data_IF_870373557015
#
_entry.id   IF_870373557015
#
_cell.length_a   1.000
_cell.length_b   1.000
_cell.length_c   1.000
_cell.angle_alpha   90.00
_cell.angle_beta   90.00
_cell.angle_gamma   90.00
#
_symmetry.space_group_name_H-M   'P 1'
#
loop_
_entity.id
_entity.type
_entity.pdbx_description
1 polymer ?
#
# COMPACT_ATOMS: atom_id res chain seq x y z
N UNK A 1 -6.93 12.41 -0.79
CA UNK A 1 -7.69 11.36 -1.74
C UNK A 1 -7.42 10.16 -0.79
N UNK A 2 -8.54 9.66 -1.64
CA UNK A 2 -8.72 8.30 -0.14
C UNK A 2 -8.60 7.05 -0.49
N UNK A 3 -7.70 5.73 -0.34
CA UNK A 3 -7.70 4.87 -0.75
C UNK A 3 -8.62 3.56 0.46
N UNK A 4 -9.71 3.51 -0.38
CA UNK A 4 -10.30 2.67 0.48
C UNK A 4 -9.81 0.74 1.10
N UNK A 5 -9.72 0.25 0.03
CA UNK A 5 -8.99 -0.81 -0.34
C UNK A 5 -7.75 -0.93 0.32
N UNK A 6 -6.74 0.18 0.48
CA UNK A 6 -5.69 0.38 0.87
C UNK A 6 -5.53 0.87 2.43
N UNK A 7 -6.81 1.18 2.68
CA UNK A 7 -6.71 1.53 4.21
C UNK A 7 -6.42 2.98 4.56
N UNK A 8 -5.82 4.28 3.86
CA UNK A 8 -5.49 4.73 3.96
C UNK A 8 -5.80 6.36 2.92
N UNK A 9 -5.48 7.56 3.61
CA UNK A 9 -5.40 8.95 2.66
C UNK A 9 -4.46 9.35 2.33
N UNK A 10 -3.81 10.10 1.73
CA UNK A 10 -2.91 11.05 1.24
C UNK A 10 -3.18 12.25 0.38
N UNK A 11 -2.28 13.09 0.14
CA UNK A 11 -2.16 14.23 -0.83
C UNK A 11 -1.47 13.87 -1.87
N UNK A 12 -1.71 14.07 -3.18
CA UNK A 12 -1.45 14.19 -4.02
C UNK A 12 -0.14 14.85 -4.43
N UNK A 13 0.74 14.92 -4.53
CA UNK A 13 2.12 16.27 -5.13
C UNK A 13 1.66 17.02 -5.99
N UNK A 14 1.93 18.32 -6.37
CA UNK A 14 1.29 18.95 -7.31
C UNK A 14 2.22 18.34 -8.78
N UNK A 15 1.31 18.55 -9.84
CA UNK A 15 1.53 18.34 -10.90
C UNK A 15 1.93 16.21 -11.28
N UNK A 16 1.09 15.59 -10.56
CA UNK A 16 0.66 14.84 -10.79
C UNK A 16 -0.33 14.59 -10.48
N UNK A 17 -1.36 12.83 -11.00
CA UNK A 17 -2.69 12.31 -10.91
C UNK A 17 -2.41 11.56 -10.72
N UNK A 18 -3.69 10.92 -10.01
CA UNK A 18 -3.91 9.68 -9.92
C UNK A 18 -4.24 8.84 -11.38
N UNK A 19 -3.48 7.28 -11.41
CA UNK A 19 -3.61 6.97 -13.25
C UNK A 19 -4.37 5.60 -12.82
N UNK A 20 -5.15 5.48 -13.62
CA UNK A 20 -6.65 4.64 -13.72
C UNK A 20 -6.03 2.93 -13.37
N UNK A 21 -6.57 2.70 -12.48
CA UNK A 21 -5.58 1.52 -11.66
C UNK A 21 -6.55 0.42 -11.87
N UNK A 22 -7.44 0.03 -12.86
CA UNK A 22 -8.34 -1.36 -12.79
C UNK A 22 -7.19 -2.55 -12.97
N UNK A 23 -6.04 -2.60 -13.19
CA UNK A 23 -5.70 -3.84 -12.95
C UNK A 23 -4.88 -3.80 -11.47
N UNK A 24 -4.70 -2.73 -10.28
CA UNK A 24 -3.92 -2.59 -9.02
C UNK A 24 -4.93 -3.53 -7.96
N UNK A 25 -4.26 -4.68 -7.95
CA UNK A 25 -5.45 -5.53 -7.50
C UNK A 25 -5.01 -5.72 -6.11
N UNK A 26 -4.61 -4.64 -5.32
CA UNK A 26 -4.64 -5.03 -3.85
C UNK A 26 -4.54 -3.52 -3.06
N UNK A 27 -5.45 -2.26 -3.37
CA UNK A 27 -5.53 -1.23 -2.45
C UNK A 27 -3.88 -0.27 -2.63
N UNK A 28 -3.73 -0.39 -4.02
CA UNK A 28 -2.55 0.50 -4.35
C UNK A 28 -2.73 1.46 -4.83
N UNK A 29 -2.35 2.76 -5.48
CA UNK A 29 -2.43 3.73 -6.33
C UNK A 29 -1.28 4.09 -7.12
N UNK A 30 -1.32 4.24 -8.11
CA UNK A 30 -0.30 4.81 -9.44
C UNK A 30 -0.57 6.37 -9.61
N UNK A 31 0.62 6.72 -9.82
CA UNK A 31 0.25 7.97 -10.07
C UNK A 31 1.93 8.61 -10.92
N UNK A 32 1.01 9.42 -11.85
CA UNK A 32 1.94 9.62 -13.19
C UNK A 32 1.63 11.15 -13.51
N UNK A 33 2.75 12.16 -13.69
CA UNK A 33 3.12 13.43 -14.10
C UNK A 33 1.95 13.73 -14.77
N UNK A 34 1.55 14.93 -14.89
CA UNK A 34 0.01 15.32 -15.52
C UNK A 34 1.37 16.12 -16.55
N UNK A 35 1.07 15.64 -17.99
CA UNK A 35 1.79 15.66 -19.14
C UNK A 35 1.57 17.60 -19.10
N UNK A 36 2.52 18.35 -19.97
CA UNK A 36 2.37 19.56 -19.90
C UNK A 36 1.19 19.77 -21.37
N UNK A 37 1.09 20.91 -21.22
CA UNK A 37 0.25 21.30 -22.67
C UNK A 37 0.30 21.25 -24.11
N UNK A 38 -0.26 20.38 -24.94
CA UNK A 38 0.23 19.93 -26.15
C UNK A 38 0.77 18.79 -26.37
N UNK A 39 1.14 18.19 -25.13
CA UNK A 39 1.44 16.31 -25.27
C UNK A 39 0.36 15.56 -24.43
N UNK A 40 -0.36 14.68 -25.64
CA UNK A 40 -1.27 13.64 -24.75
C UNK A 40 -0.69 12.95 -24.19
N UNK A 41 0.39 12.40 -23.73
CA UNK A 41 1.04 11.40 -22.51
C UNK A 41 2.19 11.49 -21.77
N UNK A 42 2.37 11.08 -20.30
CA UNK A 42 2.82 11.49 -19.38
C UNK A 42 4.40 10.80 -19.45
N UNK A 43 5.19 11.18 -18.75
CA UNK A 43 6.57 11.02 -19.12
C UNK A 43 6.53 9.51 -18.85
N UNK A 44 7.20 8.64 -19.05
CA UNK A 44 7.19 6.94 -18.90
C UNK A 44 8.34 6.61 -18.20
N UNK A 45 9.33 7.22 -17.69
CA UNK A 45 10.29 7.20 -17.13
C UNK A 45 10.43 7.83 -14.91
N UNK A 46 9.16 8.20 -15.11
CA UNK A 46 8.97 8.47 -13.67
C UNK A 46 7.18 8.07 -13.46
N UNK A 47 6.88 7.79 -12.08
CA UNK A 47 5.70 7.24 -11.69
C UNK A 47 6.01 6.85 -10.02
N UNK A 48 5.17 6.92 -9.67
CA UNK A 48 4.66 7.17 -8.57
C UNK A 48 3.53 5.86 -8.05
N UNK A 49 4.51 4.71 -6.85
CA UNK A 49 3.28 3.68 -6.83
C UNK A 49 3.05 3.50 -4.90
N UNK A 50 2.04 4.27 -4.35
CA UNK A 50 2.02 4.02 -3.41
C UNK A 50 0.95 2.91 -2.98
N UNK A 51 0.47 2.66 -1.40
CA UNK A 51 -0.37 1.71 -1.07
C UNK A 51 0.27 1.27 0.35
N UNK A 52 -0.69 -0.31 0.63
CA UNK A 52 -0.87 -0.75 1.99
C UNK A 52 0.63 -2.10 2.31
N UNK A 53 1.48 -1.88 2.69
CA UNK A 53 2.75 -2.84 2.99
C UNK A 53 2.35 -3.81 3.27
N UNK A 54 1.55 -4.84 2.50
CA UNK A 54 1.28 -6.33 2.78
C UNK A 54 2.65 -7.18 2.97
N UNK A 55 2.45 -8.07 3.37
CA UNK A 55 3.06 -9.50 3.86
C UNK A 55 3.63 -10.60 2.56
N UNK A 56 3.04 -9.76 1.47
CA UNK A 56 3.24 -10.49 0.39
C UNK A 56 4.40 -9.79 -0.42
N UNK A 57 4.26 -8.52 -0.29
CA UNK A 57 5.59 -7.85 -0.35
C UNK A 57 6.84 -8.38 0.22
N UNK A 58 8.04 -8.76 0.22
CA UNK A 58 8.94 -9.21 0.92
C UNK A 58 9.72 -8.30 2.01
N UNK A 59 9.40 -6.81 1.22
CA UNK A 59 9.20 -5.66 2.74
C UNK A 59 8.87 -5.89 3.89
N UNK A 60 7.25 -6.33 3.61
CA UNK A 60 6.18 -6.27 4.40
C UNK A 60 6.51 -7.07 6.00
N UNK A 61 7.67 -8.29 5.20
CA UNK A 61 7.95 -8.87 6.41
C UNK A 61 8.75 -8.51 7.34
N UNK A 62 9.72 -7.34 7.06
CA UNK A 62 11.05 -6.39 8.09
C UNK A 62 9.94 -6.30 9.03
N UNK A 63 10.93 -6.82 10.11
CA UNK A 63 10.90 -6.16 11.74
C UNK A 63 10.74 -4.90 11.83
N UNK A 64 11.50 -3.79 10.85
CA UNK A 64 12.30 -2.63 10.91
C UNK A 64 11.99 -1.50 9.91
N UNK A 65 11.62 -0.14 9.96
CA UNK A 65 11.23 0.72 8.87
C UNK A 65 12.22 0.91 7.97
N UNK A 66 13.23 0.93 8.53
CA UNK A 66 14.74 1.11 7.52
C UNK A 66 15.09 -0.01 6.75
N UNK A 67 15.10 -1.22 7.15
CA UNK A 67 15.32 -2.25 6.92
C UNK A 67 14.19 -2.89 5.65
N UNK A 68 12.77 -2.43 5.97
CA UNK A 68 12.06 -2.58 4.70
C UNK A 68 11.88 -1.50 3.94
N UNK A 69 12.00 -0.69 4.13
CA UNK A 69 12.15 0.57 3.25
C UNK A 69 13.71 0.59 1.66
N UNK A 70 14.93 -0.05 2.60
CA UNK A 70 16.02 -0.71 1.66
C UNK A 70 15.33 -1.76 0.61
N UNK A 71 15.07 -2.82 1.36
CA UNK A 71 14.52 -4.26 0.69
C UNK A 71 13.63 -3.54 -0.39
N UNK A 72 12.67 -2.68 -0.04
CA UNK A 72 11.67 -2.23 -0.96
C UNK A 72 12.74 -1.38 -2.40
N UNK A 73 13.14 -0.59 -1.94
CA UNK A 73 14.03 -0.14 -2.87
C UNK A 73 14.46 -1.08 -3.69
N UNK A 74 15.06 -1.79 -3.12
CA UNK A 74 15.77 -3.51 -3.75
C UNK A 74 14.79 -4.09 -4.67
N UNK A 75 13.75 -4.64 -4.24
CA UNK A 75 12.75 -5.54 -4.93
C UNK A 75 12.03 -4.25 -6.13
N UNK A 76 11.56 -3.55 -5.75
CA UNK A 76 10.93 -2.51 -7.05
C UNK A 76 12.12 -2.22 -7.97
N UNK A 77 13.35 -1.56 -7.77
CA UNK A 77 14.66 -0.88 -8.20
C UNK A 77 15.05 -2.09 -9.30
N UNK A 78 15.33 -3.65 -8.80
CA UNK A 78 15.38 -4.72 -9.55
C UNK A 78 13.93 -4.81 -11.06
N UNK A 79 12.87 -4.53 -10.70
CA UNK A 79 11.61 -4.66 -10.90
C UNK A 79 10.97 -4.02 -12.72
N UNK A 80 11.63 -2.27 -11.67
CA UNK A 80 12.00 -1.56 -12.66
C UNK A 80 12.69 -0.92 -13.78
N UNK A 81 13.95 -1.21 -13.37
CA UNK A 81 15.13 -1.26 -13.30
C UNK A 81 16.09 -2.53 -14.09
N UNK A 82 15.51 -3.36 -14.70
CA UNK A 82 16.25 -4.65 -15.05
C UNK A 82 17.48 -4.77 -15.63
N UNK A 83 18.32 -3.64 -15.99
CA UNK A 83 19.52 -3.49 -16.75
C UNK A 83 20.62 -3.61 -15.67
N UNK A 84 21.34 -3.95 -16.46
CA UNK A 84 23.21 -3.80 -14.81
C UNK A 84 23.30 -2.68 -14.83
N UNK A 85 24.15 -2.04 -13.61
CA UNK A 85 24.28 -0.83 -13.35
C UNK A 85 24.69 -0.93 -12.04
N UNK A 86 25.44 0.21 -11.30
CA UNK A 86 25.87 0.47 -9.66
C UNK A 86 25.05 1.69 -9.12
N UNK A 87 24.67 0.95 -7.91
CA UNK A 87 24.07 1.78 -6.95
C UNK A 87 24.91 2.84 -6.48
N UNK A 88 24.64 4.23 -6.47
CA UNK A 88 25.53 5.62 -6.17
C UNK A 88 24.70 6.14 -5.72
N UNK A 89 25.22 7.50 -4.42
CA UNK A 89 24.14 8.50 -4.59
C UNK A 89 23.49 8.04 -3.11
N UNK A 90 23.17 6.39 -2.31
CA UNK A 90 22.15 6.24 -1.43
C UNK A 90 22.49 6.73 0.02
N UNK A 91 20.61 7.16 0.47
CA UNK A 91 20.49 8.37 1.33
C UNK A 91 19.48 7.42 1.83
N UNK A 92 19.19 7.04 3.44
CA UNK A 92 18.06 7.19 4.48
C UNK A 92 17.71 8.49 4.49
N UNK A 93 16.27 8.70 4.93
CA UNK A 93 15.76 9.61 5.05
C UNK A 93 14.56 9.30 6.03
N UNK A 94 14.76 10.02 7.59
CA UNK A 94 13.86 9.77 8.48
C UNK A 94 12.03 10.40 8.37
N UNK A 95 11.03 9.63 8.71
CA UNK A 95 9.80 10.00 8.23
C UNK A 95 9.15 10.59 9.53
N UNK A 96 8.31 10.64 9.38
CA UNK A 96 6.82 11.01 10.44
C UNK A 96 5.81 11.81 9.94
N UNK A 97 4.83 10.44 9.32
CA UNK A 97 3.56 10.54 9.13
C UNK A 97 2.56 10.89 10.39
N UNK A 98 2.85 12.27 10.98
CA UNK A 98 2.23 12.45 12.38
C UNK A 98 1.89 11.37 13.36
N UNK A 99 2.76 11.05 13.99
CA UNK A 99 3.11 10.07 14.99
C UNK A 99 3.63 8.79 14.49
N UNK A 100 3.57 8.36 13.06
CA UNK A 100 3.65 7.10 11.93
C UNK A 100 4.99 7.21 12.17
N UNK A 101 5.88 6.85 12.78
CA UNK A 101 7.58 6.90 12.19
C UNK A 101 7.41 5.48 10.63
N UNK A 102 8.88 6.30 10.03
CA UNK A 102 9.45 5.73 8.99
C UNK A 102 10.49 6.10 8.64
N UNK A 103 10.83 5.04 7.45
CA UNK A 103 12.08 5.78 7.25
C UNK A 103 12.03 5.61 5.68
N UNK A 104 12.66 6.40 4.66
CA UNK A 104 12.62 6.30 3.59
C UNK A 104 14.28 5.88 3.02
N UNK A 105 14.45 5.32 1.90
CA UNK A 105 15.91 4.60 1.42
C UNK A 105 15.76 5.28 -0.01
N UNK A 106 16.75 5.89 -0.64
CA UNK A 106 16.99 6.66 -2.04
C UNK A 106 18.44 5.88 -2.48
N UNK A 107 18.19 5.57 -3.81
CA UNK A 107 19.75 5.68 -4.33
C UNK A 107 19.37 5.68 -5.99
N UNK A 108 20.64 6.24 -6.51
CA UNK A 108 20.74 6.46 -8.10
C UNK A 108 21.72 4.84 -8.58
N UNK A 109 20.83 4.53 -9.80
CA UNK A 109 21.32 3.76 -9.97
C UNK A 109 22.24 4.02 -11.81
N UNK A 110 23.56 4.12 -11.46
CA UNK A 110 24.44 4.10 -12.81
C UNK A 110 24.23 2.84 -14.03
N UNK A 111 23.64 3.03 -14.70
CA UNK A 111 23.67 1.75 -15.37
C UNK A 111 25.39 1.67 -16.79
N UNK A 112 25.75 0.32 -16.80
CA UNK A 112 26.81 0.42 -17.73
C UNK A 112 26.55 0.32 -18.88
N UNK A 113 24.76 0.38 -19.63
CA UNK A 113 24.92 1.22 -21.06
C UNK A 113 25.05 2.90 -20.76
N UNK A 114 26.09 3.57 -21.08
CA UNK A 114 25.82 4.87 -21.04
C UNK A 114 25.41 5.85 -21.67
N UNK A 115 24.19 5.03 -23.23
CA UNK A 115 23.48 5.86 -24.03
C UNK A 115 21.78 6.05 -23.09
N UNK A 116 21.77 5.23 -21.55
CA UNK A 116 20.92 4.94 -20.61
C UNK A 116 20.90 6.42 -20.14
N UNK A 117 19.95 6.90 -19.24
CA UNK A 117 20.17 7.76 -18.69
C UNK A 117 20.29 7.25 -17.13
N UNK A 118 20.87 7.83 -16.31
CA UNK A 118 20.63 7.21 -14.94
C UNK A 118 19.57 7.21 -14.11
N UNK A 119 19.41 5.73 -13.51
CA UNK A 119 17.81 6.05 -12.81
C UNK A 119 18.08 6.34 -11.48
N UNK A 120 16.41 6.29 -10.61
CA UNK A 120 16.45 7.01 -9.31
C UNK A 120 15.19 6.40 -9.19
N UNK A 121 15.22 5.45 -7.56
CA UNK A 121 14.51 4.94 -7.01
C UNK A 121 14.77 5.58 -5.20
N UNK A 122 13.28 6.09 -5.29
CA UNK A 122 13.26 6.31 -3.33
C UNK A 122 12.12 5.85 -2.99
N UNK A 123 12.28 4.93 -1.65
CA UNK A 123 11.17 4.05 -0.87
C UNK A 123 11.21 4.43 0.05
N UNK A 124 10.00 5.18 0.74
CA UNK A 124 9.32 5.24 1.60
C UNK A 124 8.12 4.40 2.58
N UNK A 125 8.88 3.84 3.93
CA UNK A 125 8.16 3.22 4.69
C UNK A 125 7.45 3.91 5.65
N UNK A 126 6.21 4.03 6.13
CA UNK A 126 5.49 4.60 7.10
C UNK A 126 4.94 3.76 8.16
N UNK A 127 4.43 4.02 9.52
CA UNK A 127 3.54 3.08 10.39
C UNK A 127 4.16 2.33 11.16
N UNK A 128 3.46 1.53 11.74
CA UNK A 128 3.83 1.02 13.46
C UNK A 128 4.78 -0.31 12.75
N UNK A 129 5.69 -1.02 13.50
CA UNK A 129 5.95 -2.13 13.04
C UNK A 129 5.61 -3.54 13.53
N UNK A 130 5.01 -4.69 13.14
CA UNK A 130 4.73 -5.65 13.61
C UNK A 130 5.28 -5.90 14.86
N UNK A 131 4.97 -6.54 16.14
CA UNK A 131 5.28 -6.44 17.50
C UNK A 131 6.46 -7.41 17.27
N UNK A 132 7.50 -7.67 17.63
CA UNK A 132 8.79 -8.65 17.31
C UNK A 132 7.82 -9.99 18.28
N UNK A 133 8.14 -10.79 17.15
CA UNK A 133 7.70 -12.33 17.07
C UNK A 133 6.10 -12.48 16.77
N UNK A 134 5.85 -11.42 16.04
CA UNK A 134 4.20 -11.74 15.61
C UNK A 134 4.42 -12.75 14.55
N UNK A 135 3.82 -13.81 15.06
CA UNK A 135 3.36 -14.89 13.71
C UNK A 135 2.88 -14.18 12.31
N UNK A 136 3.11 -14.35 11.50
CA UNK A 136 2.93 -13.98 9.89
C UNK A 136 1.60 -13.85 9.44
N UNK A 137 0.60 -14.60 10.01
CA UNK A 137 -0.64 -14.81 9.38
C UNK A 137 -1.06 -13.68 10.89
N UNK A 138 -0.62 -13.10 11.81
CA UNK A 138 -1.17 -12.20 12.78
C UNK A 138 -0.65 -11.07 12.54
N UNK A 139 0.03 -10.62 11.60
CA UNK A 139 0.57 -9.38 11.65
C UNK A 139 -0.83 -8.25 11.18
N UNK A 140 -0.96 -7.51 11.56
CA UNK A 140 -1.97 -6.19 11.00
C UNK A 140 -0.87 -5.42 10.04
N UNK A 141 -0.68 -5.21 8.60
CA UNK A 141 -0.31 -4.28 8.10
C UNK A 141 -0.69 -2.89 8.27
N UNK A 142 -0.59 -2.37 9.61
CA UNK A 142 -0.76 -0.82 9.80
C UNK A 142 0.77 0.12 9.33
N UNK A 143 1.16 -0.68 8.23
CA UNK A 143 2.41 0.19 7.66
C UNK A 143 1.91 0.57 5.74
N UNK A 144 2.47 1.41 5.57
CA UNK A 144 1.82 2.13 3.93
C UNK A 144 3.26 2.22 3.32
N UNK A 145 3.86 2.10 1.93
CA UNK A 145 4.88 2.35 1.51
C UNK A 145 4.57 3.32 0.36
N UNK A 146 5.65 4.12 -0.17
CA UNK A 146 5.13 5.03 -0.97
C UNK A 146 7.13 5.06 -1.69
N UNK A 147 6.94 4.33 -3.34
CA UNK A 147 7.67 4.43 -4.24
C UNK A 147 7.54 5.23 -4.95
N UNK A 148 9.05 5.92 -4.94
CA UNK A 148 9.14 7.28 -6.59
C UNK A 148 10.71 6.45 -7.44
N UNK A 149 9.52 6.38 -8.75
CA UNK A 149 10.92 6.30 -9.94
C UNK A 149 10.82 7.53 -10.61
N UNK A 150 12.26 7.84 -10.87
CA UNK A 150 12.98 8.83 -11.87
C UNK A 150 14.08 8.10 -12.68
N UNK A 151 13.96 9.12 -13.58
CA UNK A 151 15.30 9.09 -14.41
C UNK A 151 16.39 10.51 -13.96
N UNK A 152 17.37 10.55 -14.87
CA UNK A 152 18.16 11.69 -14.92
C UNK A 152 17.30 12.67 -15.54
N UNK A 153 16.36 12.41 -16.79
CA UNK A 153 15.86 13.48 -17.18
C UNK A 153 14.44 13.95 -16.33
N UNK A 154 13.76 12.92 -15.43
CA UNK A 154 12.86 13.73 -14.69
C UNK A 154 13.27 12.63 -12.99
N UNK A 155 14.19 13.61 -12.30
CA UNK A 155 14.85 13.26 -11.31
C UNK A 155 13.55 13.13 -10.03
N UNK A 156 13.63 12.38 -8.95
CA UNK A 156 13.00 11.83 -7.60
C UNK A 156 12.88 12.98 -7.48
N UNK A 157 11.75 13.87 -6.86
CA UNK A 157 11.90 15.13 -5.80
C UNK A 157 11.99 14.53 -4.29
N UNK A 158 13.04 14.74 -3.98
CA UNK A 158 12.97 13.96 -2.26
C UNK A 158 12.27 14.77 -1.48
N UNK A 159 11.80 15.90 -1.58
CA UNK A 159 10.93 16.57 -0.56
C UNK A 159 9.94 16.56 -1.02
N UNK A 160 9.25 16.30 -2.15
CA UNK A 160 7.88 16.10 -2.51
C UNK A 160 7.17 14.52 -1.95
N UNK A 161 8.96 13.30 -2.34
CA UNK A 161 8.09 12.37 -1.85
C UNK A 161 8.53 12.53 -0.70
N UNK A 162 9.20 12.87 0.39
CA UNK A 162 8.98 12.68 1.91
C UNK A 162 7.77 13.42 2.76
N UNK A 163 7.19 14.39 1.77
CA UNK A 163 5.72 15.13 2.12
C UNK A 163 4.40 14.11 1.62
N UNK A 164 4.85 13.39 0.72
CA UNK A 164 3.49 12.66 0.31
C UNK A 164 3.74 11.61 1.34
N UNK A 165 4.73 10.80 1.70
CA UNK A 165 4.34 9.94 2.52
C UNK A 165 4.26 9.95 4.14
N UNK A 166 4.88 11.33 4.52
CA UNK A 166 4.27 12.46 5.72
C UNK A 166 3.18 12.61 5.57
N UNK A 167 2.60 12.89 4.57
CA UNK A 167 1.33 12.57 4.44
C UNK A 167 0.02 11.30 4.76
N UNK A 168 0.31 10.53 4.25
CA UNK A 168 -0.26 9.42 4.94
C UNK A 168 -0.99 9.13 6.00
N UNK A 169 -2.18 8.99 6.24
CA UNK A 169 -3.16 8.46 7.42
C UNK A 169 -4.00 7.41 7.13
N UNK A 170 -3.96 6.67 8.53
CA UNK A 170 -5.05 5.64 8.17
C UNK A 170 -6.68 6.02 8.10
N UNK A 171 -7.16 5.01 7.43
CA UNK A 171 -8.51 5.88 6.44
C UNK A 171 -9.54 4.93 6.82
N UNK A 172 -10.44 4.94 7.21
CA UNK A 172 -11.49 3.94 7.28
C UNK A 172 -12.90 4.06 6.55
N UNK A 173 -13.62 3.77 5.81
CA UNK A 173 -14.59 4.11 4.67
C UNK A 173 -15.41 4.48 6.09
N UNK A 174 -16.55 5.79 6.14
CA UNK A 174 -17.57 5.69 6.93
C UNK A 174 -18.20 4.58 7.10
N UNK A 175 -19.03 4.18 8.00
CA UNK A 175 -19.77 3.00 7.70
C UNK A 175 -21.34 3.86 7.15
N UNK A 176 -21.73 2.31 6.33
CA UNK A 176 -22.92 2.91 5.06
C UNK A 176 -24.52 3.20 6.26
N UNK A 177 -25.17 4.37 5.65
CA UNK A 177 -26.31 4.71 6.04
C UNK A 177 -26.69 3.68 6.75
N UNK A 178 -27.45 3.55 7.75
CA UNK A 178 -28.05 2.38 8.04
C UNK A 178 -29.86 2.33 7.68
N UNK A 179 -29.92 0.56 6.63
CA UNK A 179 -30.53 0.67 4.93
C UNK A 179 -32.54 1.29 6.16
N UNK A 180 -33.36 2.34 5.71
CA UNK A 180 -34.62 2.65 6.15
C UNK A 180 -35.19 1.22 6.27
N UNK A 181 -35.69 0.73 7.48
CA UNK A 181 -36.17 0.01 7.63
C UNK A 181 -37.80 -0.16 7.57
N UNK A 182 -37.79 0.77 6.74
CA UNK A 182 -39.23 0.83 5.79
C UNK A 182 -39.12 0.45 4.14
N UNK A 183 -37.73 0.63 3.94
CA UNK A 183 -37.41 -0.11 2.30
C UNK A 183 -38.20 -1.43 1.75
N UNK A 184 -39.00 -1.37 0.97
CA UNK A 184 -39.62 -2.65 0.44
C UNK A 184 -38.19 -3.35 0.03
N UNK A 185 -38.15 -4.76 0.50
CA UNK A 185 -37.26 -5.36 0.21
C UNK A 185 -37.03 -5.58 -1.49
N UNK A 186 -36.08 -5.48 -1.86
CA UNK A 186 -35.48 -5.17 -3.46
C UNK A 186 -36.28 -6.77 -4.28
N UNK A 187 -36.67 -6.53 -5.53
CA UNK A 187 -37.54 -7.66 -5.83
C UNK A 187 -36.66 -8.70 -6.21
N UNK A 188 -36.92 -10.09 -5.92
CA UNK A 188 -36.55 -11.16 -5.86
C UNK A 188 -35.93 -11.15 -7.18
N UNK A 189 -34.87 -11.47 -7.39
CA UNK A 189 -34.22 -11.74 -9.17
C UNK A 189 -34.21 -13.51 -9.06
N UNK A 190 -35.48 -13.81 -10.27
CA UNK A 190 -36.03 -14.89 -10.68
C UNK A 190 -34.84 -16.03 -10.66
N UNK A 191 -33.39 -15.20 -10.84
CA UNK A 191 -32.07 -16.24 -11.41
C UNK A 191 -31.07 -16.37 -10.47
N UNK A 192 -31.57 -15.73 -9.37
CA UNK A 192 -30.48 -15.76 -8.35
C UNK A 192 -30.38 -17.55 -7.70
N UNK A 193 -28.89 -17.55 -7.57
CA UNK A 193 -28.80 -19.18 -6.86
C UNK A 193 -29.31 -19.13 -5.57
N UNK A 194 -29.77 -20.32 -5.19
CA UNK A 194 -30.26 -20.72 -3.76
C UNK A 194 -29.45 -20.45 -2.83
N UNK A 195 -29.85 -19.81 -1.95
CA UNK A 195 -29.58 -18.88 -0.68
C UNK A 195 -28.92 -20.10 0.31
N UNK A 196 -27.48 -20.44 0.67
CA UNK A 196 -26.87 -21.19 1.41
C UNK A 196 -27.34 -20.75 2.84
N UNK A 197 -27.38 -21.59 3.16
CA UNK A 197 -28.13 -22.22 4.44
C UNK A 197 -26.73 -21.30 5.37
N UNK A 198 -27.05 -20.43 6.20
CA UNK A 198 -26.31 -19.39 7.14
C UNK A 198 -26.40 -20.13 7.94
N UNK A 199 -24.63 -20.68 7.99
CA UNK A 199 -23.70 -20.46 9.68
C UNK A 199 -23.89 -19.97 10.61
N UNK A 200 -24.79 -19.70 11.60
CA UNK A 200 -24.48 -18.57 12.44
C UNK A 200 -25.43 -18.48 13.27
N UNK A 201 -26.58 -19.03 13.77
CA UNK A 201 -27.61 -18.71 14.82
C UNK A 201 -26.89 -19.50 16.09
N UNK A 202 -27.05 -19.42 17.39
CA UNK A 202 -26.87 -19.80 18.43
C UNK A 202 -27.63 -20.47 18.83
N UNK A 203 -28.02 -21.80 19.29
CA UNK A 203 -28.86 -22.20 19.52
C UNK A 203 -28.88 -22.63 20.88
N UNK A 204 -29.71 -21.77 21.79
CA UNK A 204 -29.38 -22.29 23.17
C UNK A 204 -29.72 -23.82 23.94
N UNK A 205 -28.40 -23.97 24.66
CA UNK A 205 -28.56 -25.61 24.83
C UNK A 205 -29.37 -25.71 26.01
N UNK A 206 -30.27 -25.94 25.91
CA UNK A 206 -31.13 -26.60 26.65
C UNK A 206 -31.68 -27.84 26.66
N UNK A 207 -30.33 -28.71 27.06
CA UNK A 207 -30.45 -30.26 27.88
C UNK A 207 -29.50 -31.05 28.15
N UNK A 208 -28.44 -30.57 29.23
CA UNK A 208 -27.37 -31.19 29.30
C UNK A 208 -27.40 -32.70 29.50
N UNK A 209 -26.84 -33.85 29.32
CA UNK A 209 -26.80 -35.28 29.46
C UNK A 209 -26.11 -34.94 30.64
N UNK A 210 -26.43 -36.03 32.15
CA UNK A 210 -26.09 -35.95 33.12
C UNK A 210 -24.95 -37.02 33.38
N UNK A 211 -23.49 -36.59 33.00
CA UNK A 211 -22.60 -37.35 32.81
C UNK A 211 -21.15 -36.48 33.30
N UNK A 212 -20.98 -34.71 33.57
CA UNK A 212 -19.76 -34.65 33.82
C UNK A 212 -20.09 -33.29 34.17
N UNK A 213 -20.33 -33.58 35.87
CA UNK A 213 -19.20 -32.74 36.65
C UNK A 213 -18.03 -33.06 37.30
N UNK A 214 -17.20 -32.49 37.52
CA UNK A 214 -15.75 -33.05 38.08
C UNK A 214 -15.80 -32.74 39.29
N UNK A 215 -15.15 -33.42 40.24
CA UNK A 215 -14.98 -34.35 41.61
C UNK A 215 -14.59 -32.91 42.23
N UNK A 216 -15.14 -32.37 43.75
CA UNK A 216 -14.78 -31.57 44.89
C UNK A 216 -13.71 -32.19 45.31
#
# INVERSE_FOLDING_TARGET
MDNAAGGFSYVVPGGWKVSDATQLSYGQALLTKIPPEGTPEPPNDTSVLLGRLDLKLFAGAEADNAKAAVRLASDMGEFFMPFPGTRVNQETVPLDANGLTGVASFYEVKFTDANKPNGQIWAGVVGAPPPPGTPRGQRAPERWFVVWLGSANHPVDKAAAATLANSIRPWTPPAPPAGDPNAAPPPVDPNAPPARPGVGVPVPVTNAPPEMQPPA
#
